data_IF_876065060921
#
_entry.id   IF_876065060921
#
_cell.length_a   1.000
_cell.length_b   1.000
_cell.length_c   1.000
_cell.angle_alpha   90.00
_cell.angle_beta   90.00
_cell.angle_gamma   90.00
#
_symmetry.space_group_name_H-M   'P 1'
#
loop_
_entity.id
_entity.type
_entity.pdbx_description
1 polymer ?
#
# COMPACT_ATOMS: atom_id res chain seq x y z
N UNK A 1 -1.91 -22.70 5.60
CA UNK A 1 -1.81 -21.60 5.01
C UNK A 1 -0.80 -20.75 4.22
N UNK A 2 0.47 -21.60 4.26
CA UNK A 2 1.38 -20.89 3.67
C UNK A 2 1.16 -21.00 2.01
N UNK A 3 0.47 -21.96 1.26
CA UNK A 3 -0.06 -22.03 -0.21
C UNK A 3 -0.62 -20.84 -0.58
N UNK A 4 -1.70 -20.23 0.29
CA UNK A 4 -2.35 -19.63 -0.50
C UNK A 4 -1.55 -17.80 -0.33
N UNK A 5 -0.73 -17.85 0.78
CA UNK A 5 0.25 -16.42 0.79
C UNK A 5 0.94 -16.40 0.15
N UNK A 6 1.67 -17.58 -0.75
CA UNK A 6 2.07 -17.89 -1.95
C UNK A 6 1.98 -17.38 -3.04
N UNK A 7 0.44 -18.01 -3.64
CA UNK A 7 -0.29 -16.98 -4.95
C UNK A 7 -1.02 -15.94 -4.39
N UNK A 8 -1.16 -15.34 -3.31
CA UNK A 8 -1.65 -13.88 -3.22
C UNK A 8 0.14 -13.04 -3.58
N UNK A 9 1.00 -13.23 -2.76
CA UNK A 9 2.08 -12.62 -3.26
C UNK A 9 2.68 -13.26 -4.67
N UNK A 10 2.79 -14.03 -5.12
CA UNK A 10 2.92 -13.96 -6.15
C UNK A 10 1.96 -13.38 -7.53
N UNK A 11 0.99 -13.39 -7.21
CA UNK A 11 0.09 -12.68 -7.54
C UNK A 11 0.02 -11.12 -7.83
N UNK A 12 0.28 -10.30 -6.40
CA UNK A 12 1.24 -9.37 -6.33
C UNK A 12 2.41 -8.45 -6.78
N UNK A 13 3.49 -9.50 -7.22
CA UNK A 13 4.68 -9.11 -7.82
C UNK A 13 4.19 -8.82 -9.03
N UNK A 14 3.82 -10.46 -9.76
CA UNK A 14 2.85 -10.17 -11.73
C UNK A 14 2.04 -9.13 -11.25
N UNK A 15 1.24 -8.27 -10.71
CA UNK A 15 0.54 -7.49 -10.79
C UNK A 15 1.56 -6.03 -10.67
N UNK A 16 2.71 -6.16 -10.20
CA UNK A 16 3.48 -4.80 -10.37
C UNK A 16 4.45 -4.88 -11.53
N UNK A 17 4.86 -5.78 -12.16
CA UNK A 17 5.25 -5.97 -13.49
C UNK A 17 4.66 -5.76 -14.27
N UNK A 18 3.88 -6.17 -14.74
CA UNK A 18 2.50 -5.62 -15.33
C UNK A 18 2.35 -3.94 -15.26
N UNK A 19 1.82 -3.00 -14.25
CA UNK A 19 1.71 -2.06 -14.14
C UNK A 19 3.16 -1.03 -14.06
N UNK A 20 4.55 -1.41 -13.77
CA UNK A 20 5.51 -0.65 -14.56
C UNK A 20 5.82 -1.08 -15.71
N UNK A 21 6.02 -2.24 -16.45
CA UNK A 21 5.39 -1.90 -17.91
C UNK A 21 4.64 -1.19 -18.75
N UNK A 22 3.46 -1.44 -18.29
CA UNK A 22 2.36 -0.52 -18.37
C UNK A 22 3.25 1.14 -18.97
N UNK A 23 3.08 1.43 -17.49
CA UNK A 23 3.74 2.99 -17.23
C UNK A 23 4.95 3.06 -18.17
N UNK A 24 5.83 2.20 -18.11
CA UNK A 24 6.85 2.16 -19.35
C UNK A 24 6.60 2.38 -20.30
N UNK A 25 6.00 1.81 -21.29
CA UNK A 25 5.34 1.33 -22.27
C UNK A 25 4.60 3.14 -22.92
N UNK A 26 3.68 3.35 -21.61
CA UNK A 26 3.17 4.66 -22.17
C UNK A 26 3.70 5.74 -21.75
N UNK A 27 4.96 6.01 -20.97
CA UNK A 27 6.12 6.55 -20.92
C UNK A 27 7.34 7.03 -22.18
N UNK A 28 7.46 5.86 -23.23
CA UNK A 28 7.78 5.96 -24.41
C UNK A 28 7.03 6.49 -25.74
N UNK A 29 5.81 5.98 -25.17
CA UNK A 29 5.05 6.33 -26.63
C UNK A 29 4.26 7.57 -26.45
N UNK A 30 4.42 8.23 -25.73
CA UNK A 30 3.10 9.49 -24.87
C UNK A 30 3.82 11.15 -24.35
N UNK A 31 3.97 11.65 -25.51
CA UNK A 31 4.49 13.07 -24.90
C UNK A 31 3.90 13.87 -23.70
N UNK A 32 4.74 14.47 -22.89
CA UNK A 32 4.57 14.94 -21.82
C UNK A 32 3.30 15.65 -21.35
N UNK A 33 2.64 16.11 -21.78
CA UNK A 33 1.53 16.83 -21.92
C UNK A 33 0.15 16.21 -21.52
N UNK A 34 0.10 14.78 -21.80
CA UNK A 34 -1.49 14.36 -21.31
C UNK A 34 -1.37 13.61 -19.73
N UNK A 35 0.03 14.13 -19.33
CA UNK A 35 -0.02 13.46 -17.62
C UNK A 35 -0.51 15.09 -17.10
N UNK A 36 0.10 15.66 -17.41
CA UNK A 36 -0.30 17.00 -16.49
C UNK A 36 -1.75 17.36 -17.10
N UNK A 37 -2.74 16.59 -17.75
CA UNK A 37 -4.35 16.67 -17.33
C UNK A 37 -4.67 16.47 -16.31
N UNK A 38 -4.49 15.16 -16.40
CA UNK A 38 -4.95 14.28 -15.11
C UNK A 38 -4.76 14.53 -13.62
N UNK A 39 -3.96 14.78 -13.45
CA UNK A 39 -3.00 14.99 -12.20
C UNK A 39 -2.80 16.31 -11.19
N UNK A 40 -3.27 17.21 -12.13
CA UNK A 40 -2.99 18.84 -11.92
C UNK A 40 -1.35 19.13 -11.81
N UNK A 41 -0.79 19.82 -11.52
CA UNK A 41 0.45 20.50 -11.06
C UNK A 41 1.73 20.26 -10.00
N UNK A 42 0.68 19.67 -8.90
CA UNK A 42 1.39 18.79 -8.09
C UNK A 42 1.77 17.44 -7.96
N UNK A 43 2.71 17.27 -8.69
CA UNK A 43 3.02 15.56 -9.00
C UNK A 43 4.21 15.24 -8.26
N UNK A 44 4.74 16.08 -7.59
CA UNK A 44 6.04 15.37 -6.95
C UNK A 44 5.38 15.05 -5.21
N UNK A 45 4.38 14.72 -4.53
CA UNK A 45 4.16 14.63 -3.05
C UNK A 45 2.78 13.24 -3.12
N UNK A 46 2.64 12.96 -4.05
CA UNK A 46 0.84 12.39 -4.36
C UNK A 46 1.79 10.56 -3.82
N UNK A 47 2.56 10.71 -4.35
CA UNK A 47 3.01 9.05 -3.12
C UNK A 47 3.29 9.13 -2.32
N UNK A 48 3.95 10.61 -1.96
CA UNK A 48 4.37 10.42 -0.33
C UNK A 48 3.28 10.43 0.57
N UNK A 49 2.38 11.37 -0.07
CA UNK A 49 1.13 11.25 0.63
C UNK A 49 0.15 10.34 0.98
N UNK A 50 0.11 9.20 -0.02
CA UNK A 50 -0.66 8.12 -0.16
C UNK A 50 -0.03 6.90 0.90
N UNK A 51 1.47 7.44 0.68
CA UNK A 51 2.54 6.06 1.64
C UNK A 51 2.31 6.57 2.96
N UNK A 52 2.29 7.80 3.64
CA UNK A 52 1.66 8.72 5.04
C UNK A 52 0.53 7.68 5.50
N UNK A 53 -0.68 8.24 4.24
CA UNK A 53 -1.88 7.57 4.88
C UNK A 53 -1.83 6.12 5.67
N UNK A 54 -1.12 5.27 4.20
CA UNK A 54 -1.22 3.98 4.53
C UNK A 54 -0.38 3.77 5.94
N UNK A 55 0.75 4.48 6.13
CA UNK A 55 1.42 4.05 7.04
C UNK A 55 0.75 4.38 8.80
N UNK A 56 -0.46 5.48 8.44
CA UNK A 56 -0.97 5.72 9.45
C UNK A 56 -2.28 5.23 10.01
N UNK A 57 -2.77 4.62 8.71
CA UNK A 57 -3.81 3.57 8.80
C UNK A 57 -3.45 2.36 9.47
N UNK A 58 -2.03 1.77 8.76
CA UNK A 58 -1.19 0.79 9.85
C UNK A 58 -1.59 0.64 10.90
N UNK A 59 -0.34 1.72 11.62
CA UNK A 59 -0.32 2.03 13.33
C UNK A 59 -1.27 2.21 13.69
N UNK A 60 -2.69 2.83 13.64
CA UNK A 60 -3.96 2.63 14.19
C UNK A 60 -4.33 1.29 14.54
N UNK A 61 -4.46 1.05 13.17
CA UNK A 61 -4.52 -0.64 13.16
C UNK A 61 -4.20 -1.85 14.14
N UNK A 62 -2.46 -1.57 14.08
CA UNK A 62 -1.69 -2.01 15.00
C UNK A 62 -2.14 -1.68 16.34
N UNK A 63 -2.48 -0.75 16.91
CA UNK A 63 -2.76 0.13 18.08
C UNK A 63 -3.77 -0.52 18.86
N UNK A 64 -4.91 -0.73 18.17
CA UNK A 64 -6.35 -1.40 18.25
C UNK A 64 -6.34 -3.18 18.60
N UNK A 65 -5.42 -3.23 17.45
CA UNK A 65 -5.03 -4.73 18.09
C UNK A 65 -4.09 -4.93 18.87
N UNK A 66 -2.96 -4.20 19.43
CA UNK A 66 -2.56 -4.34 20.52
C UNK A 66 -3.62 -4.19 21.89
N UNK A 67 -4.44 -3.25 21.75
CA UNK A 67 -5.34 -2.46 22.85
C UNK A 67 -6.31 -4.10 23.08
N UNK A 68 -6.59 -4.88 22.06
CA UNK A 68 -7.52 -5.74 22.19
C UNK A 68 -6.79 -6.78 22.92
N UNK A 69 -5.74 -7.21 22.48
CA UNK A 69 -4.49 -7.98 23.06
C UNK A 69 -4.53 -8.15 24.40
N UNK A 70 -3.91 -6.70 24.89
CA UNK A 70 -3.81 -6.38 26.32
C UNK A 70 -5.15 -6.46 27.24
N UNK A 71 -6.19 -6.53 26.46
CA UNK A 71 -7.24 -6.11 27.11
C UNK A 71 -7.94 -7.87 27.50
N UNK A 72 -7.51 -8.46 26.33
CA UNK A 72 -7.71 -10.44 26.32
C UNK A 72 -6.44 -11.09 27.63
N UNK A 73 -5.15 -10.49 27.26
CA UNK A 73 -4.28 -11.05 28.05
C UNK A 73 -3.51 -10.46 29.28
N UNK A 74 -3.68 -9.40 29.40
CA UNK A 74 -3.55 -8.84 30.23
C UNK A 74 -4.54 -8.71 31.90
N UNK A 75 -5.77 -9.24 31.52
CA UNK A 75 -6.73 -9.90 32.54
C UNK A 75 -5.91 -10.92 32.65
N UNK A 76 -5.61 -11.74 32.18
CA UNK A 76 -5.21 -13.28 32.95
C UNK A 76 -3.59 -13.28 33.33
N UNK A 77 -2.87 -12.08 32.94
CA UNK A 77 -2.18 -12.37 34.02
C UNK A 77 -2.20 -11.56 35.07
N UNK A 78 -3.11 -11.16 35.81
CA UNK A 78 -3.45 -10.47 37.20
C UNK A 78 -4.20 -11.41 37.94
N UNK A 79 -4.82 -12.46 37.55
CA UNK A 79 -5.52 -13.81 37.88
C UNK A 79 -4.81 -14.81 39.10
#
# INVERSE_FOLDING_TARGET
MFKRVFWIGLGVIAGVLAVTKAEAYLKANTPDKARQFVLGPDQDNVAMRTLQGLVTEFRDAQRTREAELNARYGAELKG
#
